data_IF_495833073406
#
_entry.id   IF_495833073406
#
_cell.length_a   1.000
_cell.length_b   1.000
_cell.length_c   1.000
_cell.angle_alpha   90.00
_cell.angle_beta   90.00
_cell.angle_gamma   90.00
#
_symmetry.space_group_name_H-M   'P 1'
#
loop_
_entity.id
_entity.type
_entity.pdbx_description
1 polymer ?
#
# COMPACT_ATOMS: atom_id res chain seq x y z
N UNK A 1 34.06 -24.85 -5.20
CA UNK A 1 33.37 -24.79 -6.42
C UNK A 1 31.63 -24.36 -6.03
N UNK A 2 32.16 -22.67 -6.28
CA UNK A 2 30.44 -22.17 -5.90
C UNK A 2 29.28 -22.40 -6.71
N UNK A 3 28.79 -23.14 -5.36
CA UNK A 3 27.07 -23.98 -5.82
C UNK A 3 26.80 -22.41 -6.01
N UNK A 4 26.28 -22.09 -7.42
CA UNK A 4 25.04 -20.96 -7.56
C UNK A 4 23.75 -21.69 -7.28
N UNK A 5 23.64 -20.85 -5.84
CA UNK A 5 22.18 -20.87 -5.57
C UNK A 5 21.38 -20.63 -6.56
N UNK A 6 21.04 -21.18 -7.45
CA UNK A 6 19.71 -21.31 -8.11
C UNK A 6 18.63 -20.85 -7.30
N UNK A 7 18.38 -19.66 -6.56
CA UNK A 7 17.55 -18.91 -6.66
C UNK A 7 16.05 -19.68 -7.91
N UNK A 8 14.84 -20.59 -6.98
CA UNK A 8 14.08 -20.81 -7.67
C UNK A 8 13.33 -19.62 -8.49
N UNK A 9 12.77 -19.91 -9.36
CA UNK A 9 11.77 -18.64 -10.01
C UNK A 9 10.42 -18.17 -9.29
N UNK A 10 10.54 -18.64 -8.22
CA UNK A 10 9.58 -18.55 -7.44
C UNK A 10 9.59 -18.82 -5.79
N UNK A 11 10.78 -18.71 -5.46
CA UNK A 11 11.44 -18.50 -4.09
C UNK A 11 10.84 -16.99 -3.95
N UNK A 12 10.08 -16.53 -2.25
CA UNK A 12 9.71 -15.74 -2.10
C UNK A 12 11.17 -14.49 -1.60
N UNK A 13 11.31 -13.39 -2.37
CA UNK A 13 12.17 -12.40 -1.89
C UNK A 13 12.44 -12.87 -0.67
N UNK A 14 13.81 -12.23 0.15
CA UNK A 14 14.13 -12.40 1.10
C UNK A 14 13.37 -11.12 1.86
N UNK A 15 12.14 -11.26 2.85
CA UNK A 15 11.41 -10.02 2.88
C UNK A 15 12.32 -9.81 4.33
N UNK A 16 12.18 -8.53 4.88
CA UNK A 16 12.69 -7.58 5.90
C UNK A 16 11.93 -7.90 6.76
N UNK A 17 13.12 -8.82 7.49
CA UNK A 17 11.93 -9.42 9.03
C UNK A 17 11.32 -8.53 10.05
N UNK A 18 10.63 -7.14 9.38
CA UNK A 18 9.29 -6.34 9.94
C UNK A 18 8.26 -6.44 9.55
N UNK A 19 7.91 -7.79 9.11
CA UNK A 19 6.39 -7.97 9.00
C UNK A 19 6.03 -7.87 10.57
N UNK A 20 5.25 -6.65 10.67
CA UNK A 20 4.44 -6.47 11.69
C UNK A 20 3.85 -8.10 12.37
N UNK A 21 3.47 -8.16 13.41
CA UNK A 21 2.49 -9.89 13.65
C UNK A 21 1.20 -9.03 14.07
N UNK A 22 0.37 -9.62 13.70
CA UNK A 22 -0.87 -9.10 14.06
C UNK A 22 -1.24 -9.36 15.39
N UNK A 23 -1.48 -7.57 15.48
CA UNK A 23 -1.39 -6.87 17.16
C UNK A 23 -3.24 -7.36 17.29
N UNK A 24 -3.05 -8.39 18.69
CA UNK A 24 -4.32 -9.53 18.96
C UNK A 24 -5.35 -8.04 19.37
N UNK A 25 -6.75 -8.52 18.45
CA UNK A 25 -7.71 -8.15 19.36
C UNK A 25 -9.21 -8.39 18.22
N UNK A 26 -9.10 -8.55 16.91
CA UNK A 26 -10.43 -9.18 16.44
C UNK A 26 -10.33 -10.47 14.99
N UNK A 27 -11.28 -11.71 15.35
CA UNK A 27 -11.08 -12.36 13.96
C UNK A 27 -11.21 -12.14 13.06
N UNK A 28 -11.31 -11.08 12.31
CA UNK A 28 -11.67 -10.91 10.82
C UNK A 28 -10.51 -9.80 10.31
N UNK A 29 -9.73 -9.74 9.44
CA UNK A 29 -8.90 -9.10 9.32
C UNK A 29 -9.65 -7.96 8.67
N UNK A 30 -9.33 -6.46 9.00
CA UNK A 30 -9.85 -5.62 8.33
C UNK A 30 -8.89 -5.64 6.77
N UNK A 31 -10.18 -6.60 5.66
CA UNK A 31 -9.30 -5.81 4.18
C UNK A 31 -9.56 -4.46 3.76
N UNK A 32 -9.32 -4.22 2.93
CA UNK A 32 -9.45 -2.84 2.28
C UNK A 32 -8.60 -3.33 0.92
N UNK A 33 -9.86 -3.15 -0.15
CA UNK A 33 -9.64 -3.25 -1.65
C UNK A 33 -8.54 -2.23 -1.96
N UNK A 34 -7.63 -2.54 -2.43
CA UNK A 34 -5.91 -1.42 -3.11
C UNK A 34 -5.67 -2.51 -4.77
N UNK A 35 -5.81 -1.07 -5.18
CA UNK A 35 -5.20 -1.36 -6.57
C UNK A 35 -3.61 -0.58 -5.94
N UNK A 36 -3.16 -1.91 -7.00
CA UNK A 36 -1.71 -2.22 -7.39
C UNK A 36 -1.35 -1.44 -8.80
N UNK A 37 -0.67 -0.60 -9.49
CA UNK A 37 -0.01 -0.04 -10.70
C UNK A 37 1.48 -0.70 -10.98
N UNK A 38 1.80 -0.91 -12.07
CA UNK A 38 2.84 -1.11 -12.74
C UNK A 38 2.97 -0.14 -13.96
N UNK A 39 3.59 0.84 -13.75
CA UNK A 39 3.61 1.93 -15.20
C UNK A 39 5.25 1.93 -15.96
N UNK A 40 6.08 0.85 -15.35
CA UNK A 40 7.66 0.66 -15.83
C UNK A 40 7.52 0.05 -17.57
N UNK A 41 6.37 -0.01 -18.32
CA UNK A 41 6.76 -0.49 -19.45
C UNK A 41 7.06 -1.99 -19.94
N UNK A 42 6.53 -2.45 -18.82
CA UNK A 42 6.19 -4.03 -18.83
C UNK A 42 4.79 -4.82 -20.30
N UNK A 43 6.24 -5.32 -21.36
CA UNK A 43 5.58 -6.12 -22.48
C UNK A 43 4.39 -7.09 -22.96
N UNK A 44 4.71 -7.54 -21.72
CA UNK A 44 4.19 -9.04 -22.07
C UNK A 44 3.53 -9.78 -20.91
N UNK A 45 3.76 -10.43 -19.70
CA UNK A 45 3.41 -10.35 -18.51
C UNK A 45 3.98 -9.81 -17.14
N UNK A 46 2.94 -9.33 -16.57
CA UNK A 46 3.00 -8.67 -14.88
C UNK A 46 2.16 -9.62 -13.92
N UNK A 47 3.22 -10.07 -12.73
CA UNK A 47 2.21 -10.63 -11.97
C UNK A 47 2.52 -9.78 -10.42
N UNK A 48 1.78 -9.61 -9.64
CA UNK A 48 2.18 -8.92 -8.18
C UNK A 48 2.17 -10.40 -6.73
N UNK A 49 3.09 -9.95 -6.25
CA UNK A 49 3.77 -11.13 -5.30
C UNK A 49 3.66 -10.28 -4.02
N UNK A 50 2.93 -10.38 -3.16
CA UNK A 50 2.66 -9.69 -1.63
C UNK A 50 2.60 -10.71 -0.44
N UNK A 51 3.56 -10.12 0.85
CA UNK A 51 3.40 -10.71 1.84
C UNK A 51 1.91 -11.09 2.46
N UNK A 52 0.95 -10.79 1.90
CA UNK A 52 -0.65 -10.56 2.17
C UNK A 52 -0.86 -12.19 1.81
N UNK A 53 -0.38 -11.80 0.49
CA UNK A 53 -0.91 -13.40 -0.44
C UNK A 53 -0.01 -14.42 -0.58
N UNK A 54 0.91 -14.66 0.50
CA UNK A 54 2.08 -15.30 0.73
C UNK A 54 2.80 -15.38 -0.36
N UNK A 55 3.32 -14.56 -1.04
CA UNK A 55 3.83 -14.31 -1.99
C UNK A 55 3.08 -14.79 -3.40
N UNK A 56 1.97 -15.25 -3.49
CA UNK A 56 1.28 -15.90 -4.35
C UNK A 56 1.53 -15.28 -5.64
N UNK A 57 2.09 -15.40 -7.21
CA UNK A 57 1.74 -14.55 -7.93
C UNK A 57 0.09 -14.57 -8.13
N UNK A 58 -0.14 -13.02 -8.42
CA UNK A 58 -1.39 -12.60 -8.72
C UNK A 58 -1.62 -12.38 -10.17
N UNK A 59 -2.37 -12.26 -11.27
CA UNK A 59 -2.09 -11.76 -12.50
C UNK A 59 -2.86 -10.43 -12.68
N UNK A 60 -1.93 -9.61 -13.36
CA UNK A 60 -2.49 -8.00 -13.27
C UNK A 60 -2.67 -7.86 -14.55
N UNK A 61 -3.82 -7.04 -15.01
CA UNK A 61 -4.75 -6.50 -15.89
C UNK A 61 -3.94 -5.65 -16.99
N UNK A 62 -3.52 -5.49 -18.38
CA UNK A 62 -3.03 -4.74 -19.29
C UNK A 62 -3.82 -3.51 -19.27
N UNK A 63 -3.66 -2.41 -19.47
CA UNK A 63 -4.37 -1.26 -19.25
C UNK A 63 -4.06 -0.35 -20.56
N UNK A 64 -2.63 -0.99 -21.14
CA UNK A 64 -2.09 -0.43 -22.32
C UNK A 64 -1.00 0.64 -21.98
N UNK A 65 -0.15 0.83 -22.87
CA UNK A 65 1.18 1.65 -22.71
C UNK A 65 2.04 1.34 -21.29
N UNK A 66 2.02 -0.25 -21.48
CA UNK A 66 3.15 -0.52 -20.44
C UNK A 66 2.53 -0.46 -19.26
N UNK A 67 1.15 -0.13 -18.83
CA UNK A 67 0.58 -0.07 -17.84
C UNK A 67 0.23 -1.05 -17.49
N UNK A 68 0.31 -1.58 -15.88
CA UNK A 68 -0.33 -2.99 -15.58
C UNK A 68 -0.99 -2.60 -14.49
N UNK A 69 -2.39 -2.87 -14.06
CA UNK A 69 -3.09 -2.66 -12.88
C UNK A 69 -3.82 -4.16 -12.53
N UNK A 70 -3.62 -3.93 -10.65
CA UNK A 70 -4.74 -5.36 -10.51
C UNK A 70 -5.43 -4.52 -9.13
N UNK A 71 -6.36 -4.94 -8.82
CA UNK A 71 -7.48 -5.06 -7.23
C UNK A 71 -7.31 -5.97 -6.63
N UNK A 72 -6.81 -5.91 -5.42
CA UNK A 72 -6.51 -6.91 -4.30
C UNK A 72 -6.94 -6.61 -3.02
N UNK A 73 -7.51 -7.43 -2.53
CA UNK A 73 -8.06 -7.51 -0.94
C UNK A 73 -6.66 -7.13 0.27
N UNK A 74 -6.46 -6.50 0.72
CA UNK A 74 -5.52 -6.25 1.79
C UNK A 74 -5.24 -5.75 2.88
N UNK A 75 -4.70 -6.17 3.98
CA UNK A 75 -4.77 -6.09 5.58
C UNK A 75 -4.96 -4.90 5.66
N UNK A 76 -5.30 -4.28 6.95
CA UNK A 76 -4.42 -2.81 7.41
C UNK A 76 -3.27 -2.97 7.86
N UNK A 77 -2.16 -2.10 7.98
CA UNK A 77 -1.09 -2.24 8.25
C UNK A 77 0.15 -2.22 6.99
N UNK A 78 1.47 -2.16 7.28
CA UNK A 78 2.46 -2.32 6.10
C UNK A 78 3.04 -3.41 5.66
N UNK A 79 2.74 -3.78 4.17
CA UNK A 79 2.93 -4.74 3.54
C UNK A 79 3.95 -4.45 2.15
N UNK A 80 4.75 -5.87 2.15
CA UNK A 80 5.98 -5.99 1.17
C UNK A 80 5.40 -6.41 -0.18
N UNK A 81 5.88 -6.10 -1.54
CA UNK A 81 5.95 -6.81 -2.75
C UNK A 81 6.63 -6.34 -3.40
N UNK A 82 6.73 -7.65 -4.80
CA UNK A 82 7.87 -7.48 -5.80
C UNK A 82 6.88 -7.51 -6.80
N UNK A 83 6.91 -7.15 -7.98
CA UNK A 83 5.94 -7.79 -9.53
C UNK A 83 7.08 -8.60 -9.56
N UNK A 84 6.70 -9.70 -10.86
CA UNK A 84 7.36 -10.56 -11.44
C UNK A 84 6.74 -9.90 -12.76
N UNK A 85 7.99 -9.43 -14.22
CA UNK A 85 7.45 -8.78 -14.84
C UNK A 85 8.59 -10.63 -16.18
N UNK A 86 7.90 -10.72 -17.31
CA UNK A 86 8.37 -11.60 -17.92
C UNK A 86 9.01 -13.18 -17.37
N UNK A 87 8.64 -13.57 -16.17
CA UNK A 87 9.75 -14.42 -15.05
C UNK A 87 10.17 -13.92 -13.94
N UNK A 88 10.98 -12.84 -14.05
CA UNK A 88 11.85 -11.78 -13.89
C UNK A 88 11.04 -11.20 -12.55
N UNK A 89 12.32 -10.85 -11.01
CA UNK A 89 11.61 -10.32 -10.27
C UNK A 89 11.93 -8.45 -10.34
N UNK A 90 11.06 -7.78 -10.67
CA UNK A 90 10.80 -6.56 -10.56
C UNK A 90 10.75 -5.81 -8.96
N UNK A 91 10.93 -3.94 -9.13
CA UNK A 91 10.72 -3.35 -8.24
C UNK A 91 9.83 -2.31 -9.05
N UNK A 92 9.14 -1.93 -9.11
CA UNK A 92 8.61 -0.46 -9.58
C UNK A 92 9.33 0.87 -8.87
N UNK A 93 9.64 1.44 -10.06
CA UNK A 93 9.80 3.16 -9.45
C UNK A 93 8.85 3.70 -9.18
N UNK A 94 7.95 3.66 -9.09
CA UNK A 94 6.14 4.30 -8.84
C UNK A 94 5.67 4.23 -7.56
N UNK A 95 6.17 3.11 -6.68
CA UNK A 95 6.14 2.73 -5.59
C UNK A 95 7.39 3.17 -4.63
N UNK A 96 6.37 2.85 -3.30
CA UNK A 96 7.99 3.35 -2.30
C UNK A 96 8.69 1.75 -2.16
N UNK A 97 10.10 2.01 -1.49
CA UNK A 97 10.95 1.33 -1.54
C UNK A 97 11.19 0.84 -0.02
N UNK A 98 11.52 -0.40 0.45
CA UNK A 98 11.90 -0.93 1.87
C UNK A 98 13.04 -1.86 1.35
N UNK A 99 14.53 -1.70 2.28
CA UNK A 99 15.41 -2.74 2.36
C UNK A 99 16.58 -1.79 2.01
N UNK A 100 17.74 -3.08 1.67
CA UNK A 100 18.82 -2.43 0.94
C UNK A 100 19.18 -3.23 -0.47
N UNK A 101 19.47 -2.50 -1.26
CA UNK A 101 19.83 -3.17 -2.75
C UNK A 101 20.54 -4.41 -2.51
N UNK A 102 22.12 -3.74 -1.39
CA UNK A 102 23.24 -4.86 -1.70
C UNK A 102 22.83 -5.81 -0.83
N UNK A 103 22.04 -6.44 -0.30
CA UNK A 103 21.38 -7.31 0.35
C UNK A 103 20.07 -8.25 -0.15
N UNK A 104 19.94 -7.58 -1.55
CA UNK A 104 18.54 -8.25 -1.82
C UNK A 104 17.03 -8.54 -1.38
N UNK A 105 17.71 -7.28 -0.33
CA UNK A 105 16.21 -7.16 0.55
C UNK A 105 15.02 -5.62 -0.07
N UNK A 106 15.28 -5.43 -1.06
CA UNK A 106 14.69 -4.22 -1.64
C UNK A 106 13.58 -4.77 -2.38
N UNK A 107 12.58 -4.40 -1.63
CA UNK A 107 10.95 -4.47 -1.87
C UNK A 107 10.44 -3.51 -2.03
N UNK A 108 9.35 -3.33 -2.95
CA UNK A 108 7.93 -2.37 -2.55
C UNK A 108 7.15 -2.61 -1.42
N UNK A 109 6.79 -1.29 -0.60
CA UNK A 109 6.38 -1.61 0.57
C UNK A 109 4.72 -0.71 0.23
N UNK A 110 3.64 -0.86 0.79
CA UNK A 110 2.52 -0.34 0.81
C UNK A 110 1.90 -0.51 2.23
N UNK A 111 1.73 0.96 3.19
CA UNK A 111 1.16 1.42 3.79
C UNK A 111 -0.49 1.38 3.57
N UNK A 112 -1.27 0.61 4.07
CA UNK A 112 -2.72 0.19 3.95
C UNK A 112 -3.23 0.78 5.74
N UNK A 113 -3.69 1.80 5.51
CA UNK A 113 -4.88 3.04 6.33
C UNK A 113 -6.17 2.28 6.61
N UNK A 114 -6.66 2.54 7.45
CA UNK A 114 -8.19 2.74 7.34
C UNK A 114 -8.18 4.16 6.50
N UNK A 115 -9.49 3.98 5.48
CA UNK A 115 -10.37 4.99 5.08
C UNK A 115 -10.58 5.84 6.04
N UNK A 116 -10.07 7.19 6.60
CA UNK A 116 -10.49 7.96 7.51
C UNK A 116 -12.23 8.04 6.65
N UNK A 117 -12.95 8.00 7.94
CA UNK A 117 -14.25 8.32 7.54
C UNK A 117 -14.68 9.67 7.07
N UNK A 118 -15.06 9.74 6.06
CA UNK A 118 -15.66 11.12 5.17
C UNK A 118 -15.82 12.72 6.39
N UNK A 119 -14.64 12.55 6.98
CA UNK A 119 -14.36 13.83 7.50
C UNK A 119 -16.15 14.48 7.85
N UNK A 120 -16.89 14.18 9.07
CA UNK A 120 -18.26 14.21 9.19
C UNK A 120 -18.38 15.99 9.31
N UNK A 121 -19.23 16.03 7.79
CA UNK A 121 -18.75 17.58 7.55
C UNK A 121 -19.13 18.46 8.75
N UNK A 122 -17.83 19.09 9.68
CA UNK A 122 -18.40 19.94 10.92
C UNK A 122 -19.26 20.17 11.24
N UNK A 123 -19.90 18.92 12.15
CA UNK A 123 -21.27 19.61 12.41
C UNK A 123 -20.97 21.10 13.12
N UNK A 124 -21.40 21.76 12.76
CA UNK A 124 -21.63 23.15 13.76
C UNK A 124 -21.98 22.80 14.69
N UNK A 125 -21.48 23.05 16.27
CA UNK A 125 -21.87 21.86 17.07
C UNK A 125 -23.66 22.64 17.34
N UNK A 126 -24.89 22.19 17.28
CA UNK A 126 -25.89 22.68 17.34
C UNK A 126 -25.93 22.73 19.34
N UNK A 127 -25.80 24.03 19.71
CA UNK A 127 -26.08 24.16 20.69
C UNK A 127 -24.77 24.83 21.53
N UNK A 128 -24.09 26.51 21.45
CA UNK A 128 -23.65 27.23 22.01
C UNK A 128 -24.06 28.37 21.56
N UNK A 129 -24.64 28.79 22.44
CA UNK A 129 -25.73 30.53 22.34
C UNK A 129 -24.58 31.04 22.19
N UNK A 130 -25.02 32.20 20.46
CA UNK A 130 -24.20 33.20 20.16
C UNK A 130 -24.89 34.59 20.75
N UNK A 131 -25.48 34.74 21.48
CA UNK A 131 -26.38 36.17 21.31
C UNK A 131 -26.71 36.65 23.11
N UNK A 132 -25.21 36.83 23.50
CA UNK A 132 -24.99 37.88 24.12
C UNK A 132 -23.29 38.57 24.09
N UNK A 133 -23.29 39.15 22.48
CA UNK A 133 -22.29 40.12 22.82
C UNK A 133 -22.97 41.52 21.69
N UNK A 134 -24.58 41.41 21.90
CA UNK A 134 -24.87 42.83 21.76
C UNK A 134 -24.49 43.48 22.87
N UNK A 135 -23.44 44.60 23.09
CA UNK A 135 -22.81 45.85 23.55
C UNK A 135 -21.67 45.91 23.94
N UNK A 136 -20.92 46.59 22.86
CA UNK A 136 -20.11 47.81 23.00
C UNK A 136 -19.75 48.52 21.83
N UNK A 137 -20.67 49.38 21.46
CA UNK A 137 -20.45 50.74 21.12
C UNK A 137 -19.90 50.76 20.15
N UNK A 138 -20.06 51.48 18.86
CA UNK A 138 -19.92 52.30 17.81
C UNK A 138 -20.02 53.83 18.70
N UNK A 139 -19.28 54.42 19.00
CA UNK A 139 -19.31 56.16 19.29
C UNK A 139 -18.33 57.11 18.25
N UNK A 140 -18.74 57.05 17.04
CA UNK A 140 -18.82 57.89 16.54
C UNK A 140 -17.88 59.48 16.87
N UNK A 141 -16.95 60.12 17.01
CA UNK A 141 -16.20 61.36 17.11
C UNK A 141 -15.34 61.68 16.46
#
# INVERSE_FOLDING_TARGET
MEGINEVAPFDPPPANGNVPKPVNGSTTPDLVKTEFVYADGAGSDVKLCGSWANWVPIQMYYEGEGLWTVLTAVPLGEHEFRFIVDGEWKISTHHPTVGDDLDDTLNNYRKILRPLPPRERLEKPKGREWETVKRRRCVLM
#
